data_IF_373365767809
#
_entry.id   IF_373365767809
#
_cell.length_a   1.000
_cell.length_b   1.000
_cell.length_c   1.000
_cell.angle_alpha   90.00
_cell.angle_beta   90.00
_cell.angle_gamma   90.00
#
_symmetry.space_group_name_H-M   'P 1'
#
loop_
_entity.id
_entity.type
_entity.pdbx_description
1 polymer ?
#
# COMPACT_ATOMS: atom_id res chain seq x y z
N UNK A 1 -8.77 75.19 -17.43
CA UNK A 1 -7.47 74.23 -16.62
C UNK A 1 -7.72 73.42 -15.43
N UNK A 2 -8.57 72.19 -15.23
CA UNK A 2 -8.77 71.56 -13.86
C UNK A 2 -8.55 70.27 -14.49
N UNK A 3 -7.48 69.29 -13.67
CA UNK A 3 -7.36 68.04 -13.48
C UNK A 3 -7.81 67.28 -12.82
N UNK A 4 -8.88 66.15 -13.19
CA UNK A 4 -9.44 65.05 -12.42
C UNK A 4 -8.35 64.29 -12.15
N UNK A 5 -8.12 64.04 -10.84
CA UNK A 5 -7.21 62.66 -10.68
C UNK A 5 -8.44 61.91 -9.91
N UNK A 6 -8.18 60.84 -10.29
CA UNK A 6 -8.91 59.65 -10.07
C UNK A 6 -8.63 58.42 -8.90
N UNK A 7 -9.06 58.68 -8.02
CA UNK A 7 -8.22 57.70 -6.68
C UNK A 7 -9.14 55.94 -6.69
N UNK A 8 -8.21 55.49 -7.02
CA UNK A 8 -8.35 54.21 -7.29
C UNK A 8 -8.33 53.40 -5.76
N UNK A 9 -9.31 53.14 -5.11
CA UNK A 9 -9.47 52.48 -4.53
C UNK A 9 -9.38 50.92 -4.04
N UNK A 10 -8.45 50.04 -3.38
CA UNK A 10 -7.83 48.95 -3.43
C UNK A 10 -8.74 47.80 -2.70
N UNK A 11 -9.96 47.18 -3.29
CA UNK A 11 -10.49 46.41 -2.86
C UNK A 11 -10.03 45.10 -2.31
N UNK A 12 -8.88 44.89 -1.70
CA UNK A 12 -8.50 43.64 -1.57
C UNK A 12 -9.45 42.48 -1.11
N UNK A 13 -10.23 41.72 -1.99
CA UNK A 13 -10.54 40.37 -2.30
C UNK A 13 -9.98 39.23 -1.81
N UNK A 14 -10.16 38.52 -0.49
CA UNK A 14 -9.52 37.10 0.29
C UNK A 14 -10.05 36.21 -0.94
N UNK A 15 -9.28 35.50 -1.12
CA UNK A 15 -9.48 34.21 -2.38
C UNK A 15 -9.36 33.10 -1.27
N UNK A 16 -10.90 32.14 -0.96
CA UNK A 16 -10.90 31.86 -1.01
C UNK A 16 -10.27 30.33 -1.31
N UNK A 17 -9.82 29.41 -1.05
CA UNK A 17 -8.79 28.36 -2.24
C UNK A 17 -10.00 27.26 -1.91
N UNK A 18 -10.88 27.04 -2.68
CA UNK A 18 -11.51 25.84 -3.31
C UNK A 18 -11.61 25.76 -4.45
N UNK A 19 -11.04 26.39 -5.96
CA UNK A 19 -11.24 26.28 -7.10
C UNK A 19 -10.02 26.47 -7.23
N UNK A 20 -8.94 25.93 -7.26
CA UNK A 20 -7.89 25.49 -8.27
C UNK A 20 -7.28 24.61 -7.78
N UNK A 21 -7.47 23.11 -7.76
CA UNK A 21 -6.85 22.08 -8.30
C UNK A 21 -7.59 20.68 -9.18
N UNK A 22 -6.96 21.02 -10.30
CA UNK A 22 -7.25 20.41 -11.21
C UNK A 22 -7.14 18.79 -10.91
N UNK A 23 -8.03 17.66 -10.45
CA UNK A 23 -7.99 16.50 -10.29
C UNK A 23 -7.54 15.65 -10.78
N UNK A 24 -6.02 16.31 -11.03
CA UNK A 24 -4.92 15.18 -11.46
C UNK A 24 -5.58 13.50 -10.92
N UNK A 25 -6.18 12.62 -10.97
CA UNK A 25 -6.19 11.45 -10.51
C UNK A 25 -4.89 10.83 -11.42
N UNK A 26 -4.21 10.51 -10.60
CA UNK A 26 -3.03 9.33 -10.82
C UNK A 26 -3.53 8.52 -11.89
N UNK A 27 -3.07 8.39 -13.12
CA UNK A 27 -3.01 7.75 -13.89
C UNK A 27 -3.42 5.81 -13.02
N UNK A 28 -4.28 5.68 -13.21
CA UNK A 28 -5.04 4.33 -12.53
C UNK A 28 -3.70 3.24 -13.41
N UNK A 29 -3.73 2.44 -12.20
CA UNK A 29 -2.67 1.37 -12.00
C UNK A 29 -3.32 0.45 -12.68
N UNK A 30 -3.43 0.30 -14.28
CA UNK A 30 -4.14 -0.89 -15.21
C UNK A 30 -3.72 -2.26 -15.03
N UNK A 31 -4.73 -3.05 -14.02
CA UNK A 31 -3.85 -4.88 -14.43
C UNK A 31 -4.87 -5.35 -15.59
N UNK A 32 -4.18 -6.39 -16.17
CA UNK A 32 -4.51 -7.25 -17.41
C UNK A 32 -5.10 -8.43 -16.27
N UNK A 33 -6.22 -9.03 -17.11
CA UNK A 33 -6.30 -10.29 -17.07
C UNK A 33 -5.46 -11.74 -17.02
N UNK A 34 -5.02 -11.81 -16.28
CA UNK A 34 -4.10 -13.19 -15.89
C UNK A 34 -4.34 -14.14 -17.16
N UNK A 35 -5.78 -14.46 -16.75
CA UNK A 35 -5.90 -15.87 -18.31
C UNK A 35 -6.84 -15.55 -19.46
N UNK A 36 -6.41 -13.69 -19.78
CA UNK A 36 -7.00 -13.17 -21.26
C UNK A 36 -5.86 -13.55 -22.56
N UNK A 37 -6.53 -14.45 -22.84
CA UNK A 37 -5.28 -14.55 -24.19
C UNK A 37 -6.10 -14.29 -25.77
N UNK A 38 -5.59 -12.88 -26.17
CA UNK A 38 -6.41 -12.08 -27.33
C UNK A 38 -5.11 -12.84 -28.76
N UNK A 39 -5.77 -13.52 -29.44
CA UNK A 39 -4.93 -13.99 -30.57
C UNK A 39 -5.39 -13.04 -31.69
N UNK A 40 -4.17 -12.47 -32.45
CA UNK A 40 -4.78 -11.49 -33.61
C UNK A 40 -4.96 -12.74 -34.81
N UNK A 41 -5.51 -12.37 -35.69
CA UNK A 41 -5.64 -13.16 -37.03
C UNK A 41 -5.16 -14.08 -37.81
N UNK A 42 -3.73 -13.29 -38.04
CA UNK A 42 -2.49 -13.98 -38.60
C UNK A 42 -1.77 -14.95 -37.22
N UNK A 43 -2.23 -14.84 -35.83
CA UNK A 43 -1.76 -15.49 -34.48
C UNK A 43 -2.53 -16.64 -34.43
N UNK A 44 -3.64 -16.28 -34.56
CA UNK A 44 -4.85 -17.97 -34.38
C UNK A 44 -4.67 -18.58 -36.01
N UNK A 45 -4.22 -18.07 -36.96
CA UNK A 45 -3.62 -18.89 -38.69
C UNK A 45 -2.85 -19.75 -37.31
N UNK A 46 -1.12 -19.50 -37.42
CA UNK A 46 -0.38 -20.01 -36.95
C UNK A 46 -0.72 -20.65 -35.87
N UNK A 47 -1.57 -20.70 -34.68
CA UNK A 47 -1.78 -21.42 -33.70
C UNK A 47 -2.10 -22.83 -34.49
N UNK A 48 -3.52 -22.69 -35.23
CA UNK A 48 -4.17 -23.67 -36.12
C UNK A 48 -3.01 -24.67 -36.48
N UNK A 49 -2.35 -23.99 -37.96
CA UNK A 49 -1.32 -24.66 -38.68
C UNK A 49 -0.46 -25.58 -37.69
N UNK A 50 0.09 -24.77 -36.23
CA UNK A 50 1.23 -25.17 -35.49
C UNK A 50 0.68 -26.74 -34.76
N UNK A 51 -1.06 -26.63 -34.66
CA UNK A 51 -1.07 -27.38 -34.07
C UNK A 51 -1.43 -28.92 -34.64
N UNK A 52 -2.26 -28.63 -36.27
CA UNK A 52 -2.33 -29.41 -37.32
C UNK A 52 -0.64 -30.43 -37.27
N UNK A 53 0.43 -29.48 -37.52
CA UNK A 53 1.76 -29.99 -37.78
C UNK A 53 1.87 -30.67 -36.21
N UNK A 54 1.59 -30.70 -34.99
CA UNK A 54 2.19 -30.94 -33.86
C UNK A 54 1.61 -32.73 -33.73
N UNK A 55 -0.51 -32.55 -34.33
CA UNK A 55 -0.75 -33.83 -34.28
C UNK A 55 0.21 -34.68 -35.40
N UNK A 56 0.36 -34.34 -36.47
CA UNK A 56 1.24 -34.90 -37.83
C UNK A 56 2.66 -35.96 -37.71
N UNK A 57 2.94 -35.06 -36.60
CA UNK A 57 4.46 -35.16 -36.10
C UNK A 57 4.87 -36.07 -34.83
N UNK A 58 3.86 -35.65 -33.93
CA UNK A 58 4.80 -36.06 -32.56
C UNK A 58 3.13 -37.27 -31.94
N UNK A 59 3.61 -38.06 -31.01
CA UNK A 59 2.69 -38.83 -30.12
C UNK A 59 1.87 -37.90 -29.65
N UNK A 60 0.49 -38.71 -29.71
CA UNK A 60 -0.65 -38.16 -28.73
C UNK A 60 -0.48 -37.65 -28.03
N UNK A 61 0.28 -38.43 -26.81
CA UNK A 61 0.41 -37.85 -25.88
C UNK A 61 1.28 -36.87 -25.57
N UNK A 62 2.12 -36.17 -26.37
CA UNK A 62 3.31 -35.17 -26.58
C UNK A 62 2.15 -33.76 -26.80
N UNK A 63 1.95 -34.61 -27.78
CA UNK A 63 0.80 -33.29 -28.28
C UNK A 63 -0.31 -32.41 -27.65
N UNK A 64 -1.15 -33.51 -26.93
CA UNK A 64 -1.77 -32.93 -25.67
C UNK A 64 -0.90 -32.69 -24.41
N UNK A 65 0.01 -32.83 -24.33
CA UNK A 65 0.86 -32.57 -22.86
C UNK A 65 1.64 -30.18 -23.42
N UNK A 66 1.73 -30.58 -25.06
CA UNK A 66 2.30 -28.79 -25.74
C UNK A 66 0.92 -28.05 -25.51
N UNK A 67 -0.31 -28.63 -26.22
CA UNK A 67 -1.26 -27.60 -26.14
C UNK A 67 -1.38 -27.22 -24.45
N UNK A 68 -1.90 -28.00 -23.52
CA UNK A 68 -2.13 -27.88 -22.55
C UNK A 68 -1.60 -27.18 -21.60
N UNK A 69 -0.21 -27.16 -21.78
CA UNK A 69 1.04 -26.01 -21.49
C UNK A 69 1.08 -24.64 -22.11
N UNK A 70 0.22 -24.60 -23.41
CA UNK A 70 1.23 -23.57 -24.16
C UNK A 70 0.41 -21.90 -23.60
N UNK A 71 -0.63 -22.18 -22.75
CA UNK A 71 -1.17 -20.91 -22.31
C UNK A 71 -0.58 -20.24 -20.96
N UNK A 72 0.65 -21.50 -20.59
CA UNK A 72 1.53 -20.93 -19.26
C UNK A 72 2.33 -19.51 -19.32
N UNK A 73 3.06 -19.68 -20.88
CA UNK A 73 4.18 -18.89 -20.98
C UNK A 73 3.28 -17.22 -21.25
N UNK A 74 1.76 -17.03 -21.84
CA UNK A 74 0.66 -15.78 -21.63
C UNK A 74 0.38 -15.47 -20.52
N UNK A 75 -0.08 -16.54 -19.60
CA UNK A 75 -0.23 -16.43 -18.42
C UNK A 75 0.79 -15.57 -17.80
N UNK A 76 1.92 -15.97 -16.84
CA UNK A 76 3.26 -15.82 -16.50
C UNK A 76 3.55 -14.31 -17.11
N UNK A 77 3.52 -14.25 -18.79
CA UNK A 77 3.77 -12.82 -19.24
C UNK A 77 3.08 -11.48 -18.93
N UNK A 78 1.66 -12.03 -18.79
CA UNK A 78 0.84 -11.22 -18.15
C UNK A 78 0.70 -11.07 -16.71
N UNK A 79 1.27 -11.93 -16.29
CA UNK A 79 1.31 -11.67 -14.60
C UNK A 79 2.83 -10.79 -14.46
N UNK A 80 3.70 -11.19 -15.10
CA UNK A 80 4.92 -10.54 -15.07
C UNK A 80 4.78 -8.69 -15.37
N UNK A 81 3.97 -8.67 -16.12
CA UNK A 81 3.72 -7.13 -16.98
C UNK A 81 3.02 -6.70 -15.81
N UNK A 82 1.89 -7.13 -14.83
CA UNK A 82 1.07 -6.94 -13.54
C UNK A 82 1.97 -6.37 -12.75
N UNK A 83 2.68 -7.15 -12.15
CA UNK A 83 3.92 -6.54 -11.27
C UNK A 83 4.83 -5.75 -11.53
N UNK A 84 5.24 -5.82 -13.34
CA UNK A 84 5.70 -4.30 -13.12
C UNK A 84 4.97 -2.97 -13.37
N UNK A 85 3.46 -3.51 -13.60
CA UNK A 85 2.87 -2.34 -13.57
C UNK A 85 2.42 -1.64 -12.34
N UNK A 86 3.12 -2.09 -11.29
CA UNK A 86 2.56 -1.80 -9.42
C UNK A 86 3.86 -0.40 -9.51
N UNK A 87 4.57 -0.40 -10.13
CA UNK A 87 6.06 0.31 -10.40
C UNK A 87 6.77 -0.21 -9.12
N UNK A 88 8.07 0.69 -8.50
CA UNK A 88 8.77 0.39 -7.74
C UNK A 88 8.35 0.41 -6.19
N UNK A 89 8.69 -0.58 -5.35
CA UNK A 89 8.90 -0.85 -4.14
C UNK A 89 9.84 -1.26 -3.18
N UNK A 90 9.41 -2.08 -2.34
CA UNK A 90 10.48 -2.84 -1.52
C UNK A 90 11.10 -3.90 -2.39
N UNK A 91 9.98 -4.64 -3.05
CA UNK A 91 10.97 -5.83 -4.44
C UNK A 91 11.51 -4.85 -5.78
N UNK A 92 12.43 -5.49 -5.79
CA UNK A 92 12.80 -4.45 -7.38
C UNK A 92 11.91 -4.99 -8.60
N UNK A 93 11.48 -3.57 -9.38
CA UNK A 93 10.95 -4.29 -10.70
C UNK A 93 11.60 -5.41 -11.37
N UNK A 94 11.77 -6.22 -11.44
CA UNK A 94 13.27 -7.20 -12.12
C UNK A 94 12.52 -8.74 -12.00
N UNK A 95 12.85 -9.59 -13.21
CA UNK A 95 12.21 -10.73 -13.18
C UNK A 95 13.11 -11.58 -12.19
N UNK A 96 13.97 -11.01 -11.07
CA UNK A 96 14.15 -11.46 -10.07
C UNK A 96 13.30 -11.56 -9.01
N UNK A 97 12.91 -10.21 -8.86
CA UNK A 97 11.68 -9.71 -8.22
C UNK A 97 10.28 -10.16 -8.37
N UNK A 98 10.08 -10.67 -10.06
CA UNK A 98 8.69 -11.30 -9.61
C UNK A 98 8.97 -12.75 -9.16
N UNK A 99 10.27 -13.48 -9.52
CA UNK A 99 10.22 -15.09 -9.46
C UNK A 99 9.87 -14.94 -7.63
N UNK A 100 10.78 -13.88 -6.68
CA UNK A 100 10.58 -13.61 -5.07
C UNK A 100 9.09 -13.65 -4.58
N UNK A 101 8.54 -12.87 -5.89
CA UNK A 101 6.94 -12.50 -5.67
C UNK A 101 6.23 -13.78 -5.60
N UNK A 102 6.40 -14.10 -6.83
CA UNK A 102 5.97 -15.86 -7.15
C UNK A 102 5.93 -17.61 -5.93
N UNK A 103 7.41 -16.96 -5.07
CA UNK A 103 7.68 -17.47 -3.89
C UNK A 103 6.68 -17.01 -2.95
N UNK A 104 6.74 -16.07 -2.78
CA UNK A 104 6.31 -15.35 -1.63
C UNK A 104 4.88 -15.60 -1.57
N UNK A 105 3.71 -15.96 -2.60
CA UNK A 105 2.22 -15.49 -2.71
C UNK A 105 1.69 -17.01 -2.19
N UNK A 106 2.55 -17.83 -1.83
CA UNK A 106 2.16 -19.54 -1.41
C UNK A 106 2.45 -19.58 0.00
N UNK A 107 2.72 -18.45 0.56
CA UNK A 107 2.10 -18.15 2.07
C UNK A 107 1.33 -16.62 2.47
N UNK A 108 0.98 -16.33 1.38
CA UNK A 108 -0.09 -15.17 1.99
C UNK A 108 -1.18 -15.86 2.05
N UNK A 109 -1.59 -14.32 2.59
CA UNK A 109 -3.20 -14.92 3.33
C UNK A 109 -3.83 -15.38 2.54
N UNK A 110 -5.20 -16.05 2.79
CA UNK A 110 -6.36 -16.76 2.47
C UNK A 110 -7.30 -15.66 1.93
N UNK A 111 -7.65 -14.77 2.99
CA UNK A 111 -8.14 -13.82 3.55
C UNK A 111 -7.88 -12.90 4.23
N UNK A 112 -7.57 -11.51 3.19
CA UNK A 112 -7.17 -10.28 3.89
C UNK A 112 -7.76 -9.32 4.76
N UNK A 113 -9.14 -9.93 4.68
CA UNK A 113 -9.93 -9.62 5.32
C UNK A 113 -10.39 -9.73 7.47
N UNK A 114 -9.65 -11.01 7.07
CA UNK A 114 -9.64 -11.56 8.19
C UNK A 114 -8.56 -10.83 9.38
N UNK A 115 -9.21 -10.43 10.99
CA UNK A 115 -8.65 -9.33 11.60
C UNK A 115 -7.24 -10.43 12.48
N UNK A 116 -6.37 -9.77 12.82
CA UNK A 116 -4.97 -10.17 13.12
C UNK A 116 -5.50 -11.09 14.75
N UNK A 117 -4.82 -12.08 15.51
CA UNK A 117 -4.84 -13.40 16.42
C UNK A 117 -4.22 -11.81 17.43
N UNK A 118 -5.17 -11.89 18.76
CA UNK A 118 -4.70 -11.13 19.53
C UNK A 118 -4.22 -12.36 20.76
N UNK A 119 -2.58 -11.91 20.96
CA UNK A 119 -1.83 -12.59 21.78
C UNK A 119 -2.17 -12.32 23.23
N UNK A 120 -1.80 -12.94 23.88
CA UNK A 120 -1.35 -12.68 25.40
C UNK A 120 -0.27 -12.07 25.59
N UNK A 121 -0.42 -10.92 26.59
CA UNK A 121 0.70 -10.17 27.07
C UNK A 121 1.45 -9.04 26.19
N UNK A 122 0.29 -8.51 24.78
CA UNK A 122 0.33 -7.52 24.32
C UNK A 122 0.59 -6.44 25.23
N UNK A 123 1.00 -5.50 24.78
CA UNK A 123 1.11 -4.01 25.15
C UNK A 123 1.06 -2.87 23.89
N UNK A 124 0.35 -2.14 23.92
CA UNK A 124 -1.24 -1.66 25.30
C UNK A 124 -2.28 -2.82 25.44
N UNK A 125 -2.64 -2.65 26.13
CA UNK A 125 -3.16 -3.84 26.51
C UNK A 125 -4.77 -3.85 25.75
N UNK A 126 -5.07 -2.87 25.00
CA UNK A 126 -6.43 -2.48 24.42
C UNK A 126 -6.02 -1.20 23.61
N UNK A 127 -7.03 -1.55 22.39
CA UNK A 127 -7.18 -1.09 21.21
C UNK A 127 -6.98 0.77 21.74
N UNK A 128 -6.72 1.57 20.89
CA UNK A 128 -6.93 2.96 20.75
C UNK A 128 -8.17 3.61 20.32
N UNK A 129 -8.86 3.05 19.42
CA UNK A 129 -10.21 3.28 19.11
C UNK A 129 -10.92 2.90 20.71
N UNK A 130 -11.32 2.18 20.99
CA UNK A 130 -11.90 1.85 22.38
C UNK A 130 -11.49 2.71 23.55
N UNK A 131 -9.70 2.65 23.22
CA UNK A 131 -9.49 3.52 24.47
C UNK A 131 -9.96 5.37 24.80
N UNK A 132 -10.10 5.73 23.11
CA UNK A 132 -10.20 6.89 23.02
C UNK A 132 -11.72 7.29 23.07
N UNK A 133 -13.00 5.85 22.55
CA UNK A 133 -13.65 6.08 22.26
C UNK A 133 -14.62 6.10 20.83
N UNK A 134 -13.65 6.16 20.17
CA UNK A 134 -13.94 6.28 19.32
C UNK A 134 -15.08 5.84 18.29
N UNK A 135 -15.77 6.43 17.60
CA UNK A 135 -16.62 5.79 16.60
C UNK A 135 -16.29 5.56 15.16
N UNK A 136 -15.59 4.94 14.89
CA UNK A 136 -15.23 5.31 13.67
C UNK A 136 -16.59 4.23 12.51
N UNK A 137 -16.75 5.66 11.38
CA UNK A 137 -18.29 5.38 10.52
C UNK A 137 -17.75 4.57 9.39
N UNK A 138 -18.98 3.77 8.71
CA UNK A 138 -18.64 2.98 8.10
C UNK A 138 -18.25 3.22 6.43
N UNK A 139 -16.98 3.13 6.02
CA UNK A 139 -16.68 3.84 4.75
C UNK A 139 -17.77 3.25 3.69
N UNK A 140 -17.92 4.66 3.11
CA UNK A 140 -18.99 4.65 1.82
C UNK A 140 -18.89 3.72 0.22
N UNK A 141 -19.41 3.00 0.17
CA UNK A 141 -19.44 2.04 -0.67
C UNK A 141 -18.65 0.69 -0.93
N UNK A 142 -18.12 0.09 -1.84
CA UNK A 142 -17.49 -1.25 -2.08
C UNK A 142 -15.89 -0.64 -1.65
N UNK A 143 -15.37 -2.05 -1.11
CA UNK A 143 -13.70 -2.05 -1.27
C UNK A 143 -13.21 -1.80 -2.47
N UNK A 144 -11.92 -0.86 -2.31
CA UNK A 144 -11.21 -0.90 -3.53
C UNK A 144 -10.70 -1.86 -3.67
N UNK A 145 -10.41 -2.56 -5.16
CA UNK A 145 -9.79 -3.32 -5.47
C UNK A 145 -8.24 -3.05 -5.43
N UNK A 146 -7.58 -4.11 -4.94
CA UNK A 146 -5.98 -4.09 -4.21
C UNK A 146 -5.27 -5.25 -4.94
N UNK A 147 -3.98 -4.91 -5.21
CA UNK A 147 -3.19 -5.55 -5.93
C UNK A 147 -1.31 -5.98 -5.78
N UNK A 148 -1.27 -6.87 -5.74
CA UNK A 148 0.34 -7.03 -5.64
C UNK A 148 0.47 -7.65 -4.52
N UNK A 149 2.11 -7.61 -3.51
CA UNK A 149 2.16 -8.30 -2.47
C UNK A 149 3.79 -6.88 -2.04
N UNK A 150 4.80 -7.10 -2.54
CA UNK A 150 5.71 -6.10 -2.33
C UNK A 150 6.11 -5.62 -4.00
N UNK A 151 5.43 -4.15 -4.76
CA UNK A 151 4.74 -3.55 -3.91
C UNK A 151 3.29 -3.80 -3.51
N UNK A 152 2.46 -3.67 -3.06
CA UNK A 152 1.19 -3.85 -3.12
C UNK A 152 0.25 -2.62 -3.51
N UNK A 153 -0.62 -2.31 -4.11
CA UNK A 153 -1.07 -0.88 -4.24
C UNK A 153 -2.88 -1.32 -4.59
N UNK A 154 -3.21 0.01 -4.09
CA UNK A 154 -4.84 0.15 -3.79
C UNK A 154 -4.92 0.90 -6.00
N UNK A 155 -5.43 -0.25 -6.57
CA UNK A 155 -5.75 -0.14 -8.08
C UNK A 155 -7.19 0.33 -8.56
N UNK A 156 -7.97 0.89 -7.66
CA UNK A 156 -9.15 1.74 -7.87
C UNK A 156 -9.83 2.81 -6.57
N UNK A 157 -10.79 3.12 -6.76
CA UNK A 157 -11.33 4.70 -5.79
C UNK A 157 -10.41 4.51 -5.30
N UNK A 158 -9.22 5.52 -6.32
CA UNK A 158 -8.09 6.03 -5.70
C UNK A 158 -8.41 7.22 -4.90
N UNK A 159 -7.64 7.70 -4.06
CA UNK A 159 -7.46 9.15 -3.45
C UNK A 159 -8.06 10.69 -3.96
N UNK A 160 -7.96 11.37 -3.27
CA UNK A 160 -7.72 12.88 -4.35
C UNK A 160 -6.25 13.36 -3.41
N UNK A 161 -5.59 13.81 -4.23
CA UNK A 161 -4.60 14.44 -4.44
C UNK A 161 -4.80 15.84 -3.55
N UNK A 162 -5.29 16.70 -3.66
CA UNK A 162 -5.46 17.30 -2.63
C UNK A 162 -5.36 16.63 -0.84
N UNK A 163 -6.15 15.32 -0.44
CA UNK A 163 -6.37 15.00 0.32
C UNK A 163 -4.92 14.15 0.79
N UNK A 164 -4.09 13.86 -0.29
CA UNK A 164 -2.81 13.23 -0.14
C UNK A 164 -1.82 14.61 0.22
N UNK A 165 -2.19 15.56 -0.43
CA UNK A 165 -1.14 16.76 0.07
C UNK A 165 -1.40 17.04 1.35
N UNK A 166 -2.60 17.49 2.23
CA UNK A 166 -2.76 17.76 3.38
C UNK A 166 -2.54 16.78 4.23
N UNK A 167 -2.29 15.21 4.11
CA UNK A 167 -1.87 14.54 4.99
C UNK A 167 -0.51 14.85 5.13
N UNK A 168 0.32 14.69 3.51
CA UNK A 168 2.01 14.70 3.80
C UNK A 168 2.13 16.31 5.03
N UNK A 169 1.48 17.22 4.19
CA UNK A 169 1.65 18.38 5.36
C UNK A 169 1.36 18.38 7.16
N UNK A 170 0.23 17.36 7.32
CA UNK A 170 -0.33 17.29 8.70
C UNK A 170 1.10 16.46 9.19
N UNK A 171 1.75 15.14 8.45
CA UNK A 171 2.36 14.07 8.60
C UNK A 171 3.81 14.68 9.07
N UNK A 172 4.13 15.93 8.29
CA UNK A 172 5.23 16.53 8.80
C UNK A 172 4.89 17.68 9.58
N UNK A 173 4.13 18.66 9.96
CA UNK A 173 3.80 19.37 10.98
C UNK A 173 4.04 18.44 12.34
N UNK A 174 3.39 17.06 12.39
CA UNK A 174 2.97 16.88 13.50
C UNK A 174 4.21 16.13 14.16
N UNK A 175 5.22 15.47 13.16
CA UNK A 175 6.47 15.19 13.39
C UNK A 175 7.29 16.24 13.82
N UNK A 176 7.08 17.58 13.58
CA UNK A 176 7.91 18.87 13.51
C UNK A 176 7.23 18.95 14.97
N UNK A 177 5.95 19.61 15.75
CA UNK A 177 5.26 19.85 16.95
C UNK A 177 5.85 18.73 17.87
N UNK A 178 6.04 16.96 17.88
CA UNK A 178 6.62 16.96 18.48
C UNK A 178 7.71 15.87 18.38
N UNK A 179 8.94 16.97 17.86
CA UNK A 179 10.07 16.47 17.56
C UNK A 179 10.88 15.53 18.50
N UNK A 180 10.51 15.72 19.94
CA UNK A 180 11.11 15.12 21.14
C UNK A 180 10.41 13.29 20.68
N UNK A 181 9.63 13.16 20.24
CA UNK A 181 9.14 11.50 20.35
C UNK A 181 8.43 10.73 18.92
N UNK A 182 8.36 12.07 18.14
CA UNK A 182 7.97 11.88 16.46
C UNK A 182 9.58 12.18 15.54
N UNK A 183 9.34 11.66 14.37
CA UNK A 183 10.11 11.77 13.01
C UNK A 183 9.42 11.47 11.44
N UNK A 184 9.70 12.19 10.82
CA UNK A 184 9.43 11.68 9.47
C UNK A 184 10.85 11.20 8.47
N UNK A 185 10.73 10.27 7.83
CA UNK A 185 12.13 9.64 6.63
C UNK A 185 10.97 8.99 5.34
N UNK A 186 12.26 8.35 5.22
CA UNK A 186 11.97 7.41 3.92
C UNK A 186 11.27 6.29 4.40
N UNK A 187 10.37 5.30 4.30
CA UNK A 187 9.58 4.51 4.61
C UNK A 187 10.67 3.39 4.10
N UNK A 188 10.76 2.02 5.46
CA UNK A 188 12.03 0.86 5.09
C UNK A 188 11.39 0.03 4.42
N UNK A 189 10.27 -0.32 4.59
CA UNK A 189 9.41 -1.38 3.81
C UNK A 189 9.14 -0.55 2.67
N UNK A 190 8.58 0.53 1.97
CA UNK A 190 8.68 1.28 0.84
C UNK A 190 10.06 1.40 -0.02
N UNK A 191 10.56 1.42 0.66
CA UNK A 191 11.97 2.52 0.48
C UNK A 191 12.53 3.72 -0.28
N UNK A 192 10.97 4.44 -0.38
CA UNK A 192 10.48 5.53 -1.06
C UNK A 192 9.31 6.34 -0.06
N UNK A 193 9.10 7.22 -0.59
CA UNK A 193 8.01 8.13 -0.03
C UNK A 193 8.20 8.50 1.46
N UNK A 194 6.92 8.97 2.26
CA UNK A 194 6.94 9.96 3.58
C UNK A 194 6.13 8.88 4.16
N UNK A 195 6.94 8.47 5.73
CA UNK A 195 6.99 7.66 6.46
C UNK A 195 7.20 8.37 7.89
N UNK A 196 5.88 8.43 9.07
CA UNK A 196 6.43 8.75 10.24
C UNK A 196 6.76 7.59 10.98
N UNK A 197 7.48 8.05 11.78
CA UNK A 197 8.43 7.07 12.69
C UNK A 197 7.73 7.54 14.86
N UNK A 198 8.01 6.65 14.90
CA UNK A 198 8.40 6.75 16.74
C UNK A 198 10.06 6.88 17.28
N UNK A 199 10.21 7.40 18.07
CA UNK A 199 11.85 7.56 18.24
C UNK A 199 11.70 6.47 19.21
N UNK A 200 10.86 6.04 20.27
CA UNK A 200 10.76 5.68 21.43
C UNK A 200 9.20 4.43 21.17
N UNK A 201 9.54 3.47 20.20
CA UNK A 201 8.82 2.59 20.26
C UNK A 201 8.63 1.16 21.23
N UNK A 202 7.45 1.19 21.75
CA UNK A 202 7.18 -0.26 22.62
C UNK A 202 7.33 -1.30 21.94
N UNK A 203 6.47 -0.90 20.28
CA UNK A 203 6.27 -2.18 19.53
C UNK A 203 7.07 -1.93 18.08
N UNK A 204 8.32 -2.12 18.33
CA UNK A 204 9.64 -2.08 17.31
C UNK A 204 8.89 -2.95 15.83
N UNK A 205 8.73 -1.83 14.45
CA UNK A 205 8.53 -2.85 13.85
C UNK A 205 9.39 -1.58 12.72
N UNK A 206 10.40 -1.81 11.89
CA UNK A 206 11.10 -1.17 10.92
C UNK A 206 11.67 0.26 11.99
N UNK A 207 12.82 0.16 12.92
CA UNK A 207 13.02 1.22 13.24
C UNK A 207 11.96 2.22 13.76
N UNK A 208 10.48 1.41 13.92
CA UNK A 208 9.75 2.59 15.12
C UNK A 208 8.57 2.75 13.91
N UNK A 209 8.85 2.39 12.50
CA UNK A 209 7.43 2.72 11.05
C UNK A 209 6.32 2.53 12.03
N UNK A 210 5.46 3.94 11.93
CA UNK A 210 4.05 3.86 12.15
C UNK A 210 3.11 3.76 10.98
N UNK A 211 3.29 4.40 10.08
CA UNK A 211 3.05 4.44 8.68
C UNK A 211 3.69 5.00 7.64
N UNK A 212 3.46 4.73 6.70
CA UNK A 212 4.28 4.90 5.00
C UNK A 212 3.21 5.15 4.01
N UNK A 213 2.99 6.56 3.42
CA UNK A 213 2.45 6.94 2.27
C UNK A 213 2.62 6.14 1.15
N UNK A 214 2.14 5.89 0.38
CA UNK A 214 2.26 5.57 -0.97
C UNK A 214 2.13 6.47 -1.87
N UNK A 215 3.31 7.08 -2.49
CA UNK A 215 3.01 8.37 -4.02
C UNK A 215 2.49 7.63 -5.49
N UNK A 216 2.44 6.32 -5.33
CA UNK A 216 1.55 5.95 -6.39
C UNK A 216 -0.02 6.22 -6.64
N UNK A 217 -0.34 6.09 -5.39
CA UNK A 217 -2.20 5.71 -5.27
C UNK A 217 -2.41 6.31 -3.87
N UNK A 218 -1.70 6.86 -3.75
CA UNK A 218 -2.01 7.43 -1.85
C UNK A 218 -2.37 6.82 -0.81
N UNK A 219 -2.20 5.51 -0.65
CA UNK A 219 -2.84 4.47 -0.17
C UNK A 219 -1.63 4.29 1.53
N UNK A 220 -2.11 3.39 2.49
CA UNK A 220 -0.98 3.76 3.45
C UNK A 220 -0.61 2.13 3.63
N UNK A 221 0.37 1.88 4.27
CA UNK A 221 0.66 0.90 5.25
C UNK A 221 1.13 1.74 6.47
N UNK A 222 0.54 0.78 7.66
CA UNK A 222 0.77 0.87 9.49
C UNK A 222 0.50 -0.17 9.83
N UNK A 223 1.38 -0.38 11.27
CA UNK A 223 1.27 -1.50 12.40
C UNK A 223 0.08 -1.40 13.42
N UNK A 224 -1.17 -1.79 13.58
CA UNK A 224 -2.19 -1.56 14.16
C UNK A 224 -2.10 -2.14 15.37
N UNK A 225 -2.55 -1.87 16.65
CA UNK A 225 -3.22 -3.09 17.43
C UNK A 225 -4.46 -3.91 16.85
N UNK A 226 -4.00 -5.46 17.47
CA UNK A 226 -4.82 -6.02 16.74
C UNK A 226 -6.84 -5.92 17.09
N UNK A 227 -6.91 -5.09 17.58
CA UNK A 227 -8.39 -4.69 18.13
C UNK A 227 -8.96 -3.32 17.14
N UNK A 228 -7.45 -2.56 16.84
CA UNK A 228 -7.63 -1.80 16.15
C UNK A 228 -8.64 -2.16 14.25
N UNK A 229 -7.09 -3.10 14.34
CA UNK A 229 -7.54 -3.28 13.20
C UNK A 229 -8.66 -3.85 12.66
N UNK A 230 -9.04 -5.04 13.81
CA UNK A 230 -10.50 -5.56 13.76
C UNK A 230 -11.38 -4.52 13.13
N UNK A 231 -11.41 -3.11 13.90
CA UNK A 231 -12.28 -2.54 13.74
C UNK A 231 -12.57 -2.06 12.23
N UNK A 232 -11.29 -1.59 11.86
CA UNK A 232 -10.98 -0.88 10.92
C UNK A 232 -11.31 -1.36 9.49
N UNK A 233 -11.10 -2.93 9.60
CA UNK A 233 -11.47 -3.77 9.07
C UNK A 233 -12.89 -4.26 8.86
N UNK A 234 -13.51 -4.48 9.56
CA UNK A 234 -14.80 -4.52 9.54
C UNK A 234 -15.49 -3.45 9.53
N UNK A 235 -15.39 -1.73 9.51
CA UNK A 235 -16.08 -0.91 9.12
C UNK A 235 -15.34 -0.32 7.37
N UNK A 236 -14.71 -1.16 6.96
CA UNK A 236 -14.65 -0.95 5.25
C UNK A 236 -13.15 -0.60 5.29
N UNK A 237 -12.11 0.27 6.22
CA UNK A 237 -11.28 1.32 5.65
C UNK A 237 -9.69 0.81 5.52
N UNK A 238 -10.05 -0.49 5.28
CA UNK A 238 -8.03 -1.03 4.62
C UNK A 238 -8.71 -2.48 4.36
N UNK A 239 -7.28 -3.34 4.62
CA UNK A 239 -7.20 -4.88 4.24
C UNK A 239 -5.86 -5.01 4.58
N UNK A 240 -5.94 -6.16 5.58
CA UNK A 240 -3.83 -6.76 5.66
C UNK A 240 -3.13 -6.90 4.41
N UNK A 241 -2.30 -6.76 4.76
CA UNK A 241 -1.15 -7.03 3.68
C UNK A 241 -0.92 -8.66 3.46
N UNK A 242 -1.11 -8.79 2.90
CA UNK A 242 -0.93 -10.73 2.30
C UNK A 242 -0.03 -11.23 2.83
N UNK A 243 1.12 -10.74 3.51
CA UNK A 243 1.94 -11.26 3.63
C UNK A 243 2.40 -11.08 5.20
N UNK A 244 1.54 -10.26 6.08
CA UNK A 244 0.98 -9.81 7.50
C UNK A 244 1.08 -11.31 8.34
N UNK A 245 2.10 -11.63 9.30
CA UNK A 245 1.92 -12.99 9.94
C UNK A 245 2.11 -14.10 9.00
N UNK A 246 3.01 -13.93 7.76
CA UNK A 246 3.05 -15.16 7.13
C UNK A 246 4.61 -15.81 7.48
N UNK A 247 4.75 -17.07 7.50
CA UNK A 247 5.69 -17.85 8.71
C UNK A 247 5.94 -18.89 7.56
N UNK A 248 7.17 -19.27 7.67
CA UNK A 248 7.69 -20.64 6.58
C UNK A 248 7.63 -22.25 7.94
N UNK A 249 7.32 -23.08 7.27
CA UNK A 249 6.99 -23.92 7.76
C UNK A 249 8.20 -24.54 8.62
N UNK A 250 8.34 -25.27 10.19
CA UNK A 250 9.25 -25.46 10.93
C UNK A 250 10.57 -25.78 10.01
N UNK A 251 10.29 -26.77 9.30
CA UNK A 251 11.18 -27.79 8.08
C UNK A 251 12.27 -27.12 7.24
N UNK A 252 10.93 -26.26 6.88
CA UNK A 252 11.62 -24.90 6.01
C UNK A 252 12.48 -23.39 6.76
N UNK A 253 11.99 -23.51 7.45
CA UNK A 253 13.04 -22.08 8.46
C UNK A 253 14.23 -23.15 8.96
N UNK A 254 14.13 -24.63 9.76
CA UNK A 254 15.72 -25.16 10.16
C UNK A 254 16.71 -24.95 8.65
N UNK A 255 15.96 -25.29 7.61
CA UNK A 255 17.05 -26.08 6.38
C UNK A 255 17.34 -23.95 6.32
N UNK A 256 16.45 -23.30 5.67
CA UNK A 256 16.98 -21.71 5.52
C UNK A 256 18.06 -20.87 6.86
N UNK A 257 18.21 -21.83 8.44
CA UNK A 257 19.37 -20.94 9.35
C UNK A 257 20.27 -21.77 8.87
N UNK A 258 20.48 -22.85 8.02
CA UNK A 258 22.14 -23.24 7.66
C UNK A 258 22.52 -22.60 6.63
N UNK A 259 21.47 -21.33 5.99
CA UNK A 259 22.10 -20.47 4.83
C UNK A 259 22.74 -19.27 5.48
N UNK A 260 23.50 -18.69 4.45
CA UNK A 260 24.23 -17.42 4.96
C UNK A 260 22.63 -16.46 5.10
N UNK A 261 23.06 -15.31 5.87
CA UNK A 261 21.96 -14.36 6.81
C UNK A 261 21.17 -13.85 5.03
N UNK A 262 22.24 -13.64 4.70
CA UNK A 262 21.47 -12.96 3.20
C UNK A 262 20.89 -13.56 2.13
N UNK A 263 20.98 -14.86 2.03
CA UNK A 263 20.29 -16.24 1.26
C UNK A 263 18.80 -16.10 2.24
N UNK A 264 19.24 -16.69 3.47
CA UNK A 264 18.00 -17.00 4.69
C UNK A 264 16.96 -15.33 4.37
N UNK A 265 17.56 -14.77 4.71
CA UNK A 265 16.75 -13.41 4.85
C UNK A 265 15.94 -13.36 3.10
N UNK A 266 16.48 -13.59 2.16
CA UNK A 266 15.95 -13.61 0.45
C UNK A 266 14.98 -14.47 0.76
N UNK A 267 15.12 -15.46 1.54
CA UNK A 267 13.89 -16.57 1.32
C UNK A 267 12.71 -16.56 2.59
N UNK A 268 13.58 -15.75 3.57
CA UNK A 268 12.05 -15.94 4.68
C UNK A 268 10.70 -15.18 4.13
N UNK A 269 9.66 -15.78 4.04
CA UNK A 269 8.39 -15.25 3.62
C UNK A 269 8.03 -14.05 5.08
N UNK A 270 8.58 -13.85 5.92
CA UNK A 270 7.92 -13.14 7.22
C UNK A 270 8.96 -11.79 6.79
N UNK A 271 8.31 -11.25 5.83
CA UNK A 271 8.61 -9.88 5.27
C UNK A 271 8.32 -8.60 6.25
N UNK A 272 6.79 -8.89 6.45
CA UNK A 272 6.17 -7.76 7.71
C UNK A 272 5.59 -7.91 8.79
N UNK A 273 4.76 -7.45 9.66
CA UNK A 273 4.54 -8.15 11.07
C UNK A 273 3.01 -8.47 10.76
N UNK A 274 2.63 -9.10 11.67
CA UNK A 274 0.93 -9.81 11.51
C UNK A 274 -0.20 -8.66 11.64
N UNK A 275 0.23 -7.43 12.70
CA UNK A 275 -0.76 -6.18 12.46
C UNK A 275 -0.64 -5.61 11.54
N UNK A 276 0.13 -5.62 10.29
CA UNK A 276 0.86 -4.79 9.16
C UNK A 276 -0.83 -4.80 8.02
N UNK A 277 -1.25 -3.87 8.14
CA UNK A 277 -2.46 -2.92 7.28
C UNK A 277 -2.22 -1.89 6.45
N UNK A 278 -3.08 -2.18 4.85
CA UNK A 278 -3.30 -1.49 3.75
C UNK A 278 -4.42 -0.23 4.28
N UNK A 279 -4.33 0.61 4.63
CA UNK A 279 -5.83 1.59 5.04
C UNK A 279 -5.43 2.39 3.02
N UNK A 280 -7.01 2.36 2.98
CA UNK A 280 -7.39 2.44 1.66
C UNK A 280 -7.12 4.58 1.36
N UNK A 281 -6.85 5.07 0.38
CA UNK A 281 -6.47 6.38 0.18
C UNK A 281 -7.75 6.80 0.62
N UNK A 282 -7.87 8.42 1.16
CA UNK A 282 -9.28 9.02 1.67
C UNK A 282 -9.20 10.01 -0.03
N UNK A 283 -10.73 9.88 0.19
CA UNK A 283 -11.51 10.83 -1.60
C UNK A 283 -11.81 12.24 -1.37
N UNK A 284 -12.10 12.32 0.49
CA UNK A 284 -12.62 13.51 0.70
C UNK A 284 -12.40 13.72 2.19
N UNK A 285 -12.46 15.23 2.79
CA UNK A 285 -12.16 15.80 3.93
C UNK A 285 -12.77 14.72 4.84
N UNK A 286 -14.23 13.85 5.21
CA UNK A 286 -14.76 13.28 5.82
C UNK A 286 -13.48 12.23 6.38
N UNK A 287 -13.64 11.35 5.02
CA UNK A 287 -12.40 10.29 5.17
C UNK A 287 -11.31 10.45 5.47
N UNK A 288 -10.67 11.77 5.50
CA UNK A 288 -9.11 12.22 5.99
C UNK A 288 -9.21 12.20 7.00
N UNK A 289 -10.58 12.68 7.77
CA UNK A 289 -10.20 12.87 9.04
C UNK A 289 -10.20 11.36 9.65
N UNK A 290 -11.02 10.58 9.13
CA UNK A 290 -10.70 9.02 9.89
C UNK A 290 -9.61 8.50 9.58
N UNK A 291 -9.31 8.29 8.39
CA UNK A 291 -7.47 8.04 8.29
C UNK A 291 -6.59 8.88 9.54
N UNK A 292 -6.66 9.46 10.15
CA UNK A 292 -5.78 11.00 10.65
C UNK A 292 -6.03 10.17 11.77
N UNK A 293 -7.24 9.66 12.65
CA UNK A 293 -7.49 8.80 13.74
C UNK A 293 -7.28 7.47 13.53
N UNK A 294 -7.03 6.55 12.46
CA UNK A 294 -6.51 5.46 12.57
C UNK A 294 -5.04 5.55 12.72
N UNK A 295 -4.44 6.54 12.00
CA UNK A 295 -2.70 7.00 12.47
C UNK A 295 -2.49 7.16 13.76
N UNK A 296 -3.26 7.87 14.50
CA UNK A 296 -3.71 8.32 15.74
C UNK A 296 -3.52 6.53 16.20
N UNK A 297 -4.39 5.84 16.08
CA UNK A 297 -4.40 4.18 16.78
C UNK A 297 -3.27 3.70 16.25
N UNK A 298 -2.36 3.81 14.91
CA UNK A 298 -0.93 3.07 14.59
C UNK A 298 -0.41 3.31 15.73
N UNK A 299 -0.06 5.03 15.90
CA UNK A 299 0.88 5.52 16.60
C UNK A 299 0.81 5.19 18.13
N UNK A 300 -0.42 4.87 18.72
CA UNK A 300 -0.93 4.67 20.02
C UNK A 300 0.03 2.93 20.42
N UNK A 301 -0.36 2.21 18.77
CA UNK A 301 0.37 0.70 18.90
C UNK A 301 2.15 0.83 19.06
N UNK A 302 2.50 1.39 18.30
CA UNK A 302 3.79 2.24 18.42
C UNK A 302 4.42 2.11 19.02
N UNK A 303 4.13 3.41 20.00
CA UNK A 303 5.04 3.97 21.03
C UNK A 303 4.31 3.81 22.69
N UNK A 304 3.17 3.50 22.40
CA UNK A 304 2.11 3.35 23.49
C UNK A 304 1.40 4.79 24.15
N UNK A 305 1.92 5.89 23.62
CA UNK A 305 1.20 7.46 23.45
C UNK A 305 -0.09 7.77 22.72
N UNK A 306 -0.90 8.21 23.36
CA UNK A 306 -2.01 9.46 22.76
C UNK A 306 -1.49 10.47 22.15
N UNK A 307 -1.47 10.70 21.10
CA UNK A 307 -0.73 11.46 19.87
C UNK A 307 -1.87 11.80 19.15
N UNK A 308 -2.00 12.95 19.26
CA UNK A 308 -3.21 13.71 18.31
C UNK A 308 -2.89 14.41 16.80
N UNK A 309 -3.64 13.86 15.91
CA UNK A 309 -2.94 13.95 14.52
C UNK A 309 -4.32 15.41 13.80
N UNK A 310 -3.50 16.85 13.94
CA UNK A 310 -4.50 17.73 13.14
C UNK A 310 -4.44 17.86 11.85
N UNK A 311 -5.39 17.85 11.15
CA UNK A 311 -5.38 18.31 9.41
C UNK A 311 -5.01 19.81 9.27
N UNK A 312 -4.12 19.61 8.25
CA UNK A 312 -3.09 20.80 8.19
C UNK A 312 -3.04 21.32 6.53
N UNK A 313 -2.68 22.35 6.34
CA UNK A 313 -2.67 22.99 5.11
C UNK A 313 -1.30 23.90 4.89
N UNK A 314 -0.72 24.40 5.98
CA UNK A 314 0.12 24.94 5.81
C UNK A 314 1.54 24.49 6.42
N UNK A 315 2.62 24.08 5.59
CA UNK A 315 3.58 23.74 6.25
C UNK A 315 4.76 24.22 7.11
N UNK A 316 5.20 24.06 8.36
CA UNK A 316 5.71 24.66 9.39
C UNK A 316 7.31 24.37 9.20
N UNK A 317 7.51 24.04 7.92
CA UNK A 317 9.30 23.80 7.73
C UNK A 317 9.08 23.62 6.02
N UNK A 318 9.30 24.52 5.22
CA UNK A 318 9.70 24.29 3.62
C UNK A 318 10.43 22.73 3.95
N UNK A 319 9.53 22.10 2.72
CA UNK A 319 9.82 20.63 2.28
C UNK A 319 11.44 20.68 1.89
N UNK A 320 12.33 20.43 2.27
CA UNK A 320 13.94 19.90 1.09
C UNK A 320 12.93 18.87 -0.10
N UNK A 321 12.89 19.13 -1.02
CA UNK A 321 12.41 18.63 -2.29
C UNK A 321 13.98 17.49 -2.29
N UNK A 322 13.34 16.34 -1.22
CA UNK A 322 14.00 14.51 -2.03
C UNK A 322 13.48 14.49 -2.91
N UNK A 323 14.17 14.94 -4.18
CA UNK A 323 14.15 13.97 -5.61
C UNK A 323 14.15 12.53 -5.55
#
# INVERSE_FOLDING_TARGET
MSISATTTAVAIQERHPTNDITLEVPMGLKQQDIIQITLTGPGLVLTILGIIICINLFQPSLTSTIIALAPIPWIVYNDYHNFISLGPGGTPSTLLGYVKITYLRIFALSDPYSPPKVSEGINPPFGYIQAARLNLPIRSGPRPKVAGIAPQRQISQYGSRAMYKLLRTSLNNFAHRRSDKLKTDVSCFEKKGLALFSLNPINTTCNGEICHVHHSDNSYHMNLHPEDAKIILEKGWGERHPMAGASAPQIVANILSYLPTSLSAWFSPRVVPEQFVLIYAPRNKDELQVVCHIIEAAAFWVSGERLTLSIESVPLIEESVIV
#
